data_IF_121345368476
#
_entry.id   IF_121345368476
#
_cell.length_a   1.000
_cell.length_b   1.000
_cell.length_c   1.000
_cell.angle_alpha   90.00
_cell.angle_beta   90.00
_cell.angle_gamma   90.00
#
_symmetry.space_group_name_H-M   'P 1'
#
loop_
_entity.id
_entity.type
_entity.pdbx_description
1 polymer ?
#
# COMPACT_ATOMS: atom_id res chain seq x y z
N UNK A 1 -19.99 -0.51 -29.99
CA UNK A 1 -19.26 -0.84 -29.21
C UNK A 1 -19.70 -0.90 -28.10
N UNK A 2 -20.20 0.86 -28.06
CA UNK A 2 -20.81 1.69 -26.30
C UNK A 2 -22.14 0.72 -26.09
N UNK A 3 -23.06 0.82 -27.20
CA UNK A 3 -24.39 0.02 -26.30
C UNK A 3 -24.25 -1.22 -26.62
N UNK A 4 -23.56 -1.79 -27.12
CA UNK A 4 -22.96 -3.49 -26.53
C UNK A 4 -22.98 -3.39 -25.44
N UNK A 5 -21.91 -2.81 -24.70
CA UNK A 5 -21.23 -2.69 -23.52
C UNK A 5 -22.44 -2.60 -22.62
N UNK A 6 -23.40 -1.46 -23.08
CA UNK A 6 -24.34 -0.97 -22.29
C UNK A 6 -25.33 -2.08 -21.75
N UNK A 7 -25.49 -2.72 -23.23
CA UNK A 7 -26.28 -4.07 -22.86
C UNK A 7 -26.10 -5.11 -22.05
N UNK A 8 -24.67 -5.23 -22.06
CA UNK A 8 -24.02 -6.08 -21.08
C UNK A 8 -24.29 -6.37 -19.89
N UNK A 9 -23.50 -4.58 -18.97
CA UNK A 9 -23.85 -4.09 -18.00
C UNK A 9 -25.07 -3.51 -17.24
N UNK A 10 -26.03 -3.40 -18.41
CA UNK A 10 -27.35 -2.80 -18.53
C UNK A 10 -27.14 -1.19 -17.72
N UNK A 11 -28.51 -0.83 -18.02
CA UNK A 11 -28.13 0.95 -18.33
C UNK A 11 -27.58 1.61 -17.01
N UNK A 12 -28.07 1.17 -15.80
CA UNK A 12 -28.15 1.93 -14.60
C UNK A 12 -26.75 1.68 -14.03
N UNK A 13 -25.68 1.00 -14.63
CA UNK A 13 -24.48 0.72 -14.65
C UNK A 13 -23.41 0.72 -15.58
N UNK A 14 -24.00 1.44 -16.75
CA UNK A 14 -23.32 2.10 -17.90
C UNK A 14 -23.57 3.95 -17.57
N UNK A 15 -22.08 4.04 -17.49
CA UNK A 15 -22.08 5.55 -17.44
C UNK A 15 -21.46 6.28 -19.18
N UNK A 16 -21.99 7.44 -19.28
CA UNK A 16 -21.26 8.19 -20.38
C UNK A 16 -21.44 9.72 -20.19
N UNK A 17 -20.43 10.81 -20.59
CA UNK A 17 -20.82 11.98 -20.59
C UNK A 17 -20.56 12.63 -19.12
N UNK A 18 -21.74 13.47 -19.04
CA UNK A 18 -21.91 13.70 -18.10
C UNK A 18 -22.76 13.32 -16.65
N UNK A 19 -22.57 11.74 -17.26
CA UNK A 19 -22.86 10.79 -15.79
C UNK A 19 -21.96 9.87 -15.59
N UNK A 20 -20.89 10.25 -16.15
CA UNK A 20 -19.38 9.74 -14.99
C UNK A 20 -19.66 10.53 -14.08
N UNK A 21 -18.98 9.94 -13.14
CA UNK A 21 -18.59 10.52 -11.83
C UNK A 21 -17.79 11.10 -11.46
N UNK A 22 -17.26 12.14 -11.58
CA UNK A 22 -15.51 12.63 -10.95
C UNK A 22 -14.45 11.92 -10.27
N UNK A 23 -15.21 10.98 -9.50
CA UNK A 23 -15.04 10.36 -8.56
C UNK A 23 -14.16 8.87 -9.53
N UNK A 24 -14.37 9.00 -11.12
CA UNK A 24 -13.52 7.70 -11.89
C UNK A 24 -12.52 8.22 -12.68
N UNK A 25 -12.34 9.62 -12.88
CA UNK A 25 -11.33 10.58 -13.62
C UNK A 25 -9.95 10.55 -12.75
N UNK A 26 -10.30 10.32 -11.49
CA UNK A 26 -9.08 10.14 -10.68
C UNK A 26 -9.23 8.78 -9.47
N UNK A 27 -7.34 9.08 -9.34
CA UNK A 27 -7.31 8.32 -7.67
C UNK A 27 -7.45 9.00 -6.37
N UNK A 28 -6.25 8.67 -5.62
CA UNK A 28 -5.76 9.53 -4.14
C UNK A 28 -4.19 9.86 -4.86
N UNK A 29 -3.85 9.95 -6.28
CA UNK A 29 -2.49 10.24 -6.56
C UNK A 29 -2.39 11.75 -6.67
N UNK A 30 -1.86 12.74 -5.88
CA UNK A 30 -2.07 13.76 -6.44
C UNK A 30 -1.67 14.56 -7.38
N UNK A 31 -2.77 15.51 -8.26
CA UNK A 31 -2.28 15.90 -9.73
C UNK A 31 -2.52 15.07 -11.00
N UNK A 32 -2.66 13.59 -10.54
CA UNK A 32 -3.31 12.64 -11.66
C UNK A 32 -4.61 12.60 -11.96
N UNK A 33 -4.98 13.42 -13.02
CA UNK A 33 -6.69 12.77 -13.66
C UNK A 33 -6.55 12.64 -15.15
N UNK A 34 -7.85 12.10 -15.60
CA UNK A 34 -8.00 11.27 -16.67
C UNK A 34 -9.43 11.03 -17.23
N UNK A 35 -9.82 11.54 -18.48
CA UNK A 35 -11.59 11.38 -18.38
C UNK A 35 -11.59 10.15 -19.48
N UNK A 36 -12.35 9.07 -18.92
CA UNK A 36 -13.02 7.91 -19.83
C UNK A 36 -13.98 8.66 -20.59
N UNK A 37 -14.03 7.58 -22.15
CA UNK A 37 -14.97 7.95 -22.73
C UNK A 37 -16.66 7.38 -22.19
N UNK A 38 -16.61 6.08 -21.31
CA UNK A 38 -17.80 5.31 -20.80
C UNK A 38 -16.81 5.19 -19.47
N UNK A 39 -17.92 4.41 -18.50
CA UNK A 39 -17.67 3.61 -17.18
C UNK A 39 -18.59 2.36 -17.31
N UNK A 40 -18.26 1.64 -17.37
CA UNK A 40 -18.67 -0.06 -17.26
C UNK A 40 -18.92 -0.55 -15.78
N UNK A 41 -19.43 -0.53 -14.89
CA UNK A 41 -19.69 -1.26 -13.74
C UNK A 41 -20.39 -2.87 -13.99
N UNK A 42 -19.37 -4.12 -13.89
CA UNK A 42 -19.34 -5.31 -14.15
C UNK A 42 -19.72 -5.60 -12.64
N UNK A 43 -20.52 -7.15 -12.50
CA UNK A 43 -20.68 -7.90 -11.30
C UNK A 43 -20.63 -9.67 -11.50
N UNK A 44 -19.81 -9.56 -12.87
CA UNK A 44 -19.41 -11.30 -13.41
C UNK A 44 -18.14 -11.11 -14.14
N UNK A 45 -17.59 -12.53 -13.86
CA UNK A 45 -16.29 -12.73 -14.88
C UNK A 45 -17.07 -13.04 -16.15
N UNK A 46 -17.84 -13.49 -16.26
CA UNK A 46 -18.56 -13.00 -18.02
C UNK A 46 -18.77 -11.83 -18.41
N UNK A 47 -19.30 -10.90 -17.46
CA UNK A 47 -19.67 -9.33 -18.12
C UNK A 47 -18.52 -8.70 -18.40
N UNK A 48 -17.18 -9.16 -17.17
CA UNK A 48 -15.83 -8.43 -17.50
C UNK A 48 -15.60 -8.76 -19.07
N UNK A 49 -15.60 -10.27 -18.85
CA UNK A 49 -14.38 -10.78 -20.09
C UNK A 49 -15.50 -10.16 -21.19
N UNK A 50 -16.59 -10.24 -21.91
CA UNK A 50 -17.23 -9.62 -22.67
C UNK A 50 -16.93 -8.15 -23.06
N UNK A 51 -16.91 -7.62 -22.24
CA UNK A 51 -16.76 -6.20 -21.94
C UNK A 51 -14.63 -5.83 -22.90
N UNK A 52 -13.76 -6.61 -21.75
CA UNK A 52 -12.57 -6.54 -22.39
C UNK A 52 -12.64 -6.93 -23.88
N UNK A 53 -13.36 -8.13 -23.87
CA UNK A 53 -13.00 -8.20 -25.50
C UNK A 53 -13.73 -7.18 -26.73
N UNK A 54 -14.93 -6.70 -26.57
CA UNK A 54 -15.42 -5.86 -27.36
C UNK A 54 -14.18 -4.58 -27.68
N UNK A 55 -13.76 -4.35 -26.08
CA UNK A 55 -12.62 -3.13 -26.61
C UNK A 55 -10.99 -3.44 -27.06
N UNK A 56 -11.22 -4.55 -26.83
CA UNK A 56 -9.74 -5.48 -27.64
C UNK A 56 -10.45 -5.66 -29.31
N UNK A 57 -11.26 -5.64 -29.01
CA UNK A 57 -11.85 -5.57 -31.03
C UNK A 57 -11.80 -4.81 -31.75
N UNK A 58 -12.11 -3.30 -30.89
CA UNK A 58 -12.16 -2.03 -31.09
C UNK A 58 -11.06 -1.13 -30.80
N UNK A 59 -9.86 -2.00 -30.18
CA UNK A 59 -8.67 -1.25 -29.96
C UNK A 59 -8.58 0.04 -28.78
N UNK A 60 -10.18 -0.42 -28.08
CA UNK A 60 -10.38 1.00 -27.07
C UNK A 60 -9.61 0.26 -25.90
N UNK A 61 -8.93 1.67 -25.21
CA UNK A 61 -8.07 1.44 -23.60
C UNK A 61 -9.17 0.71 -22.52
N UNK A 62 -9.04 -0.15 -22.03
CA UNK A 62 -9.27 -0.30 -20.73
C UNK A 62 -8.51 0.12 -19.49
N UNK A 63 -9.31 0.93 -18.36
CA UNK A 63 -8.73 1.01 -16.66
C UNK A 63 -9.32 0.01 -15.95
N UNK A 64 -8.84 -0.42 -15.43
CA UNK A 64 -9.17 -1.87 -14.47
C UNK A 64 -9.59 -0.89 -12.94
N UNK A 65 -10.85 -0.73 -12.54
CA UNK A 65 -10.78 -0.13 -11.33
C UNK A 65 -11.63 -0.34 -9.85
N UNK A 66 -10.95 -0.48 -8.88
CA UNK A 66 -11.38 -1.29 -7.69
C UNK A 66 -12.31 0.16 -7.00
N UNK A 67 -11.80 0.47 -5.42
CA UNK A 67 -12.43 1.14 -4.71
C UNK A 67 -11.65 2.83 -5.65
N UNK A 68 -10.45 2.53 -6.09
CA UNK A 68 -9.92 3.89 -6.65
C UNK A 68 -8.93 4.61 -5.13
N UNK A 69 -9.04 3.99 -4.32
CA UNK A 69 -7.83 4.47 -3.28
C UNK A 69 -6.11 4.25 -3.09
N UNK A 70 -5.81 4.01 -4.71
CA UNK A 70 -4.53 3.69 -4.97
C UNK A 70 -3.64 5.24 -5.53
N UNK A 71 -2.56 5.70 -5.04
CA UNK A 71 -1.93 6.59 -4.87
C UNK A 71 -0.40 6.99 -5.55
N UNK A 72 -0.78 6.20 -6.71
CA UNK A 72 0.15 5.58 -8.18
C UNK A 72 -0.41 6.61 -9.26
N UNK A 73 -1.47 6.83 -9.18
CA UNK A 73 -2.54 6.95 -10.13
C UNK A 73 -2.65 5.47 -11.43
N UNK A 74 -2.73 4.14 -10.69
CA UNK A 74 -2.73 3.26 -11.29
C UNK A 74 -4.33 2.66 -12.04
N UNK A 75 -5.41 3.17 -11.04
CA UNK A 75 -6.61 3.42 -12.07
C UNK A 75 -7.31 4.17 -12.52
N UNK A 76 -6.63 5.45 -12.90
CA UNK A 76 -6.91 6.46 -13.40
C UNK A 76 -6.91 6.46 -15.13
N UNK A 77 -7.82 6.82 -15.29
CA UNK A 77 -7.94 6.83 -17.69
C UNK A 77 -7.20 8.17 -18.30
N UNK A 78 -5.96 7.36 -17.88
CA UNK A 78 -5.30 8.44 -17.94
C UNK A 78 -4.79 8.59 -20.03
N UNK A 79 -5.15 7.35 -20.69
CA UNK A 79 -5.88 7.23 -21.96
C UNK A 79 -6.62 7.55 -22.51
N UNK A 80 -7.82 7.75 -21.54
CA UNK A 80 -9.15 7.67 -21.88
C UNK A 80 -9.98 6.09 -22.00
N UNK A 81 -10.75 6.08 -22.87
CA UNK A 81 -11.66 4.82 -23.45
C UNK A 81 -12.21 4.61 -21.88
N UNK A 82 -12.73 2.67 -21.80
CA UNK A 82 -13.49 2.42 -20.74
C UNK A 82 -12.72 2.04 -19.41
N UNK A 83 -13.41 2.83 -18.41
CA UNK A 83 -13.27 2.71 -16.82
C UNK A 83 -14.27 1.05 -17.09
N UNK A 84 -13.69 -0.16 -16.21
CA UNK A 84 -14.48 -1.26 -15.94
C UNK A 84 -14.04 -1.08 -14.45
N UNK A 85 -15.22 -0.78 -13.95
CA UNK A 85 -15.32 -0.68 -12.57
C UNK A 85 -15.73 -2.38 -11.96
N UNK A 86 -15.24 -2.99 -10.99
CA UNK A 86 -15.06 -3.94 -10.13
C UNK A 86 -15.89 -3.76 -8.92
N UNK A 87 -16.30 -2.84 -8.51
CA UNK A 87 -17.21 -2.22 -7.36
C UNK A 87 -18.09 -2.81 -6.85
N UNK A 88 -19.08 -3.83 -8.70
CA UNK A 88 -20.39 -4.46 -8.70
C UNK A 88 -20.11 -6.22 -7.83
N UNK A 89 -18.68 -6.76 -8.41
CA UNK A 89 -18.22 -7.28 -8.28
C UNK A 89 -17.74 -7.23 -6.74
N UNK A 90 -18.66 -7.90 -5.55
CA UNK A 90 -18.29 -7.32 -4.20
C UNK A 90 -18.88 -8.46 -3.41
N UNK A 91 -19.16 -9.89 -3.81
CA UNK A 91 -19.57 -11.24 -2.99
C UNK A 91 -18.46 -11.96 -2.10
N UNK A 92 -18.49 -11.82 -1.23
CA UNK A 92 -17.88 -13.47 -0.75
C UNK A 92 -18.70 -14.57 -0.78
N UNK A 93 -17.93 -15.23 -1.62
CA UNK A 93 -18.21 -16.40 -2.83
C UNK A 93 -18.46 -17.76 -1.71
N UNK A 94 -17.25 -17.90 -1.07
CA UNK A 94 -17.49 -19.20 0.10
C UNK A 94 -16.17 -19.26 0.98
N UNK A 95 -16.96 -19.56 1.55
CA UNK A 95 -15.48 -19.93 2.90
C UNK A 95 -15.49 -21.73 2.84
N UNK A 96 -13.88 -22.10 3.13
CA UNK A 96 -13.57 -23.62 3.25
C UNK A 96 -12.63 -24.08 4.50
N UNK A 97 -13.12 -24.63 5.18
CA UNK A 97 -13.13 -24.26 6.59
C UNK A 97 -11.91 -25.98 6.59
N UNK A 98 -12.02 -26.44 5.82
CA UNK A 98 -10.83 -27.38 5.87
C UNK A 98 -9.50 -27.00 5.21
N UNK A 99 -9.76 -26.51 4.15
CA UNK A 99 -8.53 -25.80 3.48
C UNK A 99 -8.13 -24.23 4.39
N UNK A 100 -9.05 -23.44 5.39
CA UNK A 100 -8.29 -22.27 5.81
C UNK A 100 -8.34 -20.74 4.36
N UNK A 101 -9.87 -21.45 3.78
CA UNK A 101 -9.57 -20.43 2.87
C UNK A 101 -11.23 -19.44 1.99
N UNK A 102 -10.84 -18.58 1.99
CA UNK A 102 -11.56 -17.69 1.55
C UNK A 102 -11.97 -17.18 0.20
N UNK A 103 -12.86 -17.21 -0.75
CA UNK A 103 -12.99 -17.18 -1.94
C UNK A 103 -14.14 -15.86 -1.92
N UNK A 104 -13.48 -14.93 -2.72
CA UNK A 104 -14.07 -13.29 -2.85
C UNK A 104 -13.97 -13.02 -4.05
N UNK A 105 -15.15 -12.03 -4.67
CA UNK A 105 -14.99 -11.32 -5.54
C UNK A 105 -14.06 -9.97 -5.84
N UNK A 106 -13.36 -9.32 -6.63
CA UNK A 106 -12.34 -8.26 -6.59
C UNK A 106 -12.71 -6.91 -5.98
N UNK A 107 -13.90 -6.86 -5.50
CA UNK A 107 -14.48 -5.50 -4.88
C UNK A 107 -15.03 -5.61 -3.56
N UNK A 108 -14.54 -6.90 -2.81
CA UNK A 108 -14.85 -6.94 -1.70
C UNK A 108 -13.83 -6.03 -0.93
N UNK A 109 -14.06 -5.52 0.00
CA UNK A 109 -13.60 -4.42 0.73
C UNK A 109 -12.84 -5.23 1.81
N UNK A 110 -11.23 -4.74 2.22
CA UNK A 110 -10.33 -5.41 3.14
C UNK A 110 -10.91 -5.24 4.60
N UNK A 111 -11.50 -4.97 4.67
CA UNK A 111 -12.68 -4.87 6.01
C UNK A 111 -13.47 -5.88 6.40
N UNK A 112 -14.68 -6.08 4.97
CA UNK A 112 -15.21 -7.08 4.95
C UNK A 112 -14.61 -8.15 4.96
N UNK A 113 -13.47 -8.72 4.05
CA UNK A 113 -12.72 -9.75 4.18
C UNK A 113 -11.83 -10.05 5.87
N UNK A 114 -11.84 -9.01 6.24
CA UNK A 114 -10.98 -9.41 8.17
C UNK A 114 -12.55 -9.99 8.70
N UNK A 115 -13.21 -9.05 8.93
CA UNK A 115 -14.48 -9.06 9.44
C UNK A 115 -15.26 -10.25 9.26
N UNK A 116 -15.05 -10.97 7.31
CA UNK A 116 -15.50 -12.19 7.54
C UNK A 116 -14.76 -13.45 8.34
N UNK A 117 -13.20 -13.01 7.77
CA UNK A 117 -12.30 -14.67 8.58
C UNK A 117 -12.70 -14.35 9.79
N UNK A 118 -13.06 -13.49 10.99
CA UNK A 118 -13.14 -13.22 12.55
C UNK A 118 -14.42 -13.92 12.88
N UNK A 119 -15.49 -14.41 12.17
CA UNK A 119 -16.69 -14.91 12.30
C UNK A 119 -16.13 -16.77 12.42
N UNK A 120 -15.33 -17.23 11.67
CA UNK A 120 -14.79 -18.42 11.76
C UNK A 120 -13.62 -18.80 12.76
N UNK A 121 -13.06 -17.33 13.64
CA UNK A 121 -11.96 -17.61 14.38
C UNK A 121 -10.60 -17.27 14.01
N UNK A 122 -10.82 -16.91 12.91
CA UNK A 122 -9.23 -17.05 11.89
C UNK A 122 -9.21 -15.36 11.42
N UNK A 123 -7.71 -15.48 10.86
CA UNK A 123 -7.29 -13.74 10.15
C UNK A 123 -6.96 -13.98 9.04
N UNK A 124 -6.92 -12.46 8.39
CA UNK A 124 -6.11 -12.21 7.37
C UNK A 124 -5.52 -11.40 7.56
N UNK A 125 -3.73 -11.09 7.36
CA UNK A 125 -2.47 -10.67 7.94
C UNK A 125 -2.33 -9.41 7.22
N UNK A 126 -2.75 -9.07 5.89
CA UNK A 126 -2.02 -8.20 4.87
C UNK A 126 -2.73 -7.15 5.56
N UNK A 127 -2.08 -5.76 5.89
CA UNK A 127 -2.93 -4.40 6.52
C UNK A 127 -2.49 -3.39 5.80
N UNK A 128 -2.57 -3.09 4.58
CA UNK A 128 -1.95 -1.87 3.82
C UNK A 128 -2.49 -0.68 4.50
N UNK A 129 -3.15 -0.66 5.57
CA UNK A 129 -3.51 0.45 6.11
C UNK A 129 -5.15 1.32 5.70
N UNK A 130 -5.39 1.15 4.45
CA UNK A 130 -6.93 1.36 3.85
C UNK A 130 -7.27 0.62 3.94
N UNK A 131 -8.41 0.51 4.68
CA UNK A 131 -9.68 -0.54 5.16
C UNK A 131 -10.67 -0.30 4.10
N UNK A 132 -11.02 0.59 3.12
CA UNK A 132 -11.95 0.51 2.19
C UNK A 132 -11.43 0.38 0.43
N UNK A 133 -10.03 0.20 0.56
CA UNK A 133 -9.60 -1.10 -0.37
C UNK A 133 -10.08 -1.93 -1.23
N UNK A 134 -10.34 -2.08 -2.25
CA UNK A 134 -10.59 -3.59 -2.64
C UNK A 134 -9.71 -4.36 -2.85
N UNK A 135 -9.99 -5.78 -1.99
CA UNK A 135 -8.96 -6.91 -2.35
C UNK A 135 -8.05 -7.25 -3.55
N UNK A 136 -9.39 -6.92 -4.76
CA UNK A 136 -8.58 -6.92 -5.90
C UNK A 136 -7.66 -5.80 -6.20
N UNK A 137 -7.81 -4.53 -5.80
CA UNK A 137 -6.85 -3.91 -5.43
C UNK A 137 -5.57 -3.69 -4.64
N UNK A 138 -5.58 -4.60 -3.79
CA UNK A 138 -4.77 -4.77 -3.10
C UNK A 138 -3.55 -5.99 -3.32
N UNK A 139 -4.33 -6.96 -4.57
CA UNK A 139 -3.57 -8.12 -4.93
C UNK A 139 -3.22 -7.56 -6.84
N UNK A 140 -3.78 -6.48 -7.35
CA UNK A 140 -2.84 -5.89 -8.34
C UNK A 140 -1.57 -4.84 -7.72
N UNK A 141 -1.80 -4.16 -6.64
CA UNK A 141 -0.88 -3.48 -6.28
C UNK A 141 0.35 -4.62 -5.35
N UNK A 142 -0.16 -5.60 -5.34
CA UNK A 142 0.82 -6.17 -4.36
C UNK A 142 0.83 -5.61 -2.70
N UNK A 143 -0.28 -5.42 -2.44
CA UNK A 143 -0.36 -4.00 -0.73
C UNK A 143 0.44 -4.68 0.19
N UNK A 144 1.22 -4.17 0.99
CA UNK A 144 1.71 -4.21 2.09
C UNK A 144 1.30 -3.53 3.57
N UNK A 145 1.95 -3.62 4.31
CA UNK A 145 1.50 -2.46 5.75
C UNK A 145 2.66 -3.01 6.79
N UNK A 146 2.47 -2.49 7.61
CA UNK A 146 3.25 -2.78 9.10
C UNK A 146 3.54 -4.31 9.24
N UNK A 147 2.57 -4.66 9.24
CA UNK A 147 2.52 -6.40 9.35
C UNK A 147 3.48 -7.22 8.77
N UNK A 148 4.21 -6.98 7.68
CA UNK A 148 4.85 -7.27 6.28
C UNK A 148 5.91 -8.21 7.01
N UNK A 149 6.52 -7.37 8.13
CA UNK A 149 7.61 -8.28 8.90
C UNK A 149 7.12 -9.44 8.81
N UNK A 150 6.29 -9.74 9.58
CA UNK A 150 5.91 -11.22 10.20
C UNK A 150 5.44 -12.17 9.09
N UNK A 151 4.16 -11.26 8.56
CA UNK A 151 3.54 -12.25 7.36
C UNK A 151 3.70 -12.31 6.45
N UNK A 152 4.59 -11.28 5.88
CA UNK A 152 4.60 -10.74 4.06
C UNK A 152 3.85 -10.00 3.80
N UNK A 153 3.49 -10.01 2.64
CA UNK A 153 2.36 -9.13 1.20
C UNK A 153 1.24 -10.11 0.88
N UNK A 154 0.61 -9.32 0.71
CA UNK A 154 -1.36 -9.64 0.03
C UNK A 154 -0.56 -11.04 -1.01
N UNK A 155 0.16 -11.13 -1.92
CA UNK A 155 0.92 -12.09 -2.77
C UNK A 155 0.59 -13.64 -1.62
N UNK A 156 1.53 -13.54 -0.66
CA UNK A 156 1.58 -14.32 0.62
C UNK A 156 0.12 -15.14 0.90
N UNK A 157 -0.51 -14.45 0.50
CA UNK A 157 -2.33 -15.26 0.54
C UNK A 157 -3.41 -15.12 0.22
N UNK A 158 -2.42 -15.25 -1.77
CA UNK A 158 -3.12 -15.49 -2.40
C UNK A 158 -3.16 -16.94 -2.87
N UNK A 159 -4.08 -17.69 -3.32
CA UNK A 159 -3.85 -19.11 -3.44
C UNK A 159 -4.12 -19.54 -4.90
N UNK A 160 -5.14 -18.72 -5.04
CA UNK A 160 -5.65 -18.52 -6.58
C UNK A 160 -6.23 -17.39 -6.98
N UNK A 161 -6.65 -16.96 -8.46
CA UNK A 161 -6.78 -16.49 -9.10
C UNK A 161 -7.77 -16.55 -10.07
N UNK A 162 -9.06 -16.21 -10.25
CA UNK A 162 -9.50 -16.25 -11.41
C UNK A 162 -9.46 -14.72 -12.52
N UNK A 163 -8.84 -15.07 -13.53
CA UNK A 163 -8.35 -13.62 -14.11
C UNK A 163 -9.57 -13.26 -16.16
N UNK A 164 -9.38 -12.61 -16.22
CA UNK A 164 -9.64 -12.09 -17.52
C UNK A 164 -8.24 -11.23 -18.64
N UNK A 165 -8.17 -12.34 -19.65
CA UNK A 165 -6.90 -11.61 -20.50
C UNK A 165 -7.35 -10.50 -21.19
N UNK A 166 -6.53 -9.49 -21.84
CA UNK A 166 -6.51 -8.91 -22.77
C UNK A 166 -7.78 -8.97 -24.36
N UNK A 167 -7.30 -10.25 -24.15
CA UNK A 167 -8.85 -10.79 -25.77
C UNK A 167 -9.98 -11.39 -25.19
N UNK A 168 -9.86 -11.47 -23.60
CA UNK A 168 -11.38 -11.69 -22.86
C UNK A 168 -11.04 -12.92 -22.88
N UNK A 169 -10.79 -13.82 -22.95
CA UNK A 169 -10.44 -15.09 -22.14
C UNK A 169 -10.28 -15.15 -20.73
N UNK A 170 -10.88 -16.28 -20.19
CA UNK A 170 -11.04 -16.31 -18.70
C UNK A 170 -9.94 -17.32 -17.94
N UNK A 171 -9.18 -17.44 -17.16
CA UNK A 171 -8.41 -18.75 -16.52
C UNK A 171 -7.96 -18.61 -15.28
N UNK A 172 -7.93 -19.73 -15.05
CA UNK A 172 -7.82 -19.44 -13.20
C UNK A 172 -5.83 -19.91 -12.94
N UNK A 173 -5.47 -19.16 -12.43
CA UNK A 173 -4.13 -18.76 -12.04
C UNK A 173 -3.83 -19.65 -10.45
N UNK A 174 -2.61 -20.28 -10.13
CA UNK A 174 -1.58 -20.91 -9.18
C UNK A 174 -0.88 -21.11 -8.86
N UNK A 175 -0.10 -21.06 -7.38
CA UNK A 175 1.28 -21.03 -7.37
C UNK A 175 2.00 -20.34 -8.31
N UNK A 176 3.19 -20.69 -9.08
CA UNK A 176 4.52 -20.11 -9.71
C UNK A 176 3.34 -18.80 -10.99
N UNK A 177 2.53 -18.99 -11.66
CA UNK A 177 1.84 -18.10 -12.27
C UNK A 177 1.08 -17.18 -11.98
N UNK A 178 0.78 -16.93 -10.37
CA UNK A 178 0.48 -16.00 -9.77
C UNK A 178 1.69 -14.41 -9.89
N UNK A 179 2.49 -15.19 -9.93
CA UNK A 179 3.51 -14.05 -10.17
C UNK A 179 3.56 -13.07 -11.30
N UNK A 180 2.65 -13.62 -12.47
CA UNK A 180 2.40 -12.15 -13.47
C UNK A 180 1.20 -11.68 -13.46
N UNK A 181 0.69 -11.74 -12.56
CA UNK A 181 -0.66 -10.96 -12.45
C UNK A 181 -0.80 -9.96 -10.96
N UNK A 182 -0.14 -10.35 -9.89
CA UNK A 182 0.10 -9.83 -8.58
C UNK A 182 0.94 -8.67 -8.52
N UNK A 183 0.79 -7.23 -8.67
CA UNK A 183 1.10 -6.38 -8.63
C UNK A 183 1.63 -5.78 -9.79
N UNK A 184 0.86 -6.61 -10.37
CA UNK A 184 0.83 -6.05 -12.43
C UNK A 184 -0.39 -4.64 -12.63
N UNK A 185 -0.57 -4.54 -11.21
CA UNK A 185 -1.34 -2.83 -11.28
C UNK A 185 -2.95 -3.14 -12.74
N UNK A 186 -3.30 -4.17 -13.11
CA UNK A 186 -4.74 -4.13 -14.00
C UNK A 186 -4.05 -3.99 -15.19
N UNK A 187 -2.40 -4.01 -15.82
CA UNK A 187 -1.94 -4.26 -16.83
C UNK A 187 -2.20 -5.35 -17.39
N UNK A 188 -1.79 -6.23 -16.64
CA UNK A 188 -1.99 -7.77 -17.79
C UNK A 188 -2.79 -8.94 -17.73
N UNK A 189 -3.41 -8.30 -17.04
CA UNK A 189 -5.05 -8.95 -16.49
C UNK A 189 -5.73 -7.97 -15.74
N UNK A 190 -7.65 -8.89 -15.72
CA UNK A 190 -8.78 -8.40 -15.14
C UNK A 190 -8.31 -9.40 -13.78
N UNK A 191 -8.36 -9.27 -12.39
CA UNK A 191 -9.08 -9.85 -11.43
C UNK A 191 -10.03 -9.96 -10.97
N UNK A 192 -10.70 -11.09 -11.40
CA UNK A 192 -12.46 -11.06 -11.39
C UNK A 192 -12.59 -12.06 -9.90
N UNK A 193 -11.97 -13.02 -9.28
CA UNK A 193 -12.26 -13.71 -8.33
C UNK A 193 -10.50 -14.05 -7.85
N UNK A 194 -10.97 -14.17 -6.39
CA UNK A 194 -9.95 -14.53 -5.59
C UNK A 194 -9.89 -15.69 -4.44
N UNK A 195 -9.16 -16.52 -4.00
CA UNK A 195 -9.25 -17.67 -3.17
C UNK A 195 -8.30 -17.34 -1.94
N UNK A 196 -8.39 -16.65 -1.17
CA UNK A 196 -7.32 -16.28 -0.22
C UNK A 196 -6.97 -17.10 1.19
N UNK A 197 -5.80 -16.94 1.57
CA UNK A 197 -5.59 -17.70 2.44
C UNK A 197 -5.68 -17.16 4.01
N UNK A 198 -6.16 -17.99 5.27
CA UNK A 198 -6.78 -17.69 6.40
C UNK A 198 -5.63 -18.13 7.43
N UNK A 199 -5.03 -17.65 8.27
CA UNK A 199 -4.37 -18.41 9.29
C UNK A 199 -5.32 -18.21 10.57
N UNK A 200 -4.47 -18.99 11.78
CA UNK A 200 -5.24 -18.92 13.06
C UNK A 200 -4.97 -17.13 14.15
N UNK A 201 -5.71 -16.86 14.07
CA UNK A 201 -5.73 -15.56 14.82
C UNK A 201 -4.63 -15.87 16.23
N UNK A 202 -3.45 -15.04 16.38
CA UNK A 202 -3.04 -14.40 17.56
C UNK A 202 -3.75 -14.25 18.94
N UNK A 203 -3.55 -14.69 20.02
CA UNK A 203 -4.60 -14.71 21.09
C UNK A 203 -3.61 -13.65 22.16
N UNK A 204 -2.40 -13.29 22.13
CA UNK A 204 -2.54 -12.16 22.69
C UNK A 204 -0.78 -11.50 22.35
N UNK A 205 -0.99 -10.05 22.38
CA UNK A 205 -0.31 -8.89 21.58
C UNK A 205 0.05 -8.15 23.05
N UNK A 206 1.13 -7.67 22.41
CA UNK A 206 1.67 -6.45 23.35
C UNK A 206 2.57 -5.16 22.39
N UNK A 207 2.10 -3.75 22.47
CA UNK A 207 3.18 -2.76 21.71
C UNK A 207 4.16 -2.13 22.46
N UNK A 208 5.45 -2.19 22.15
CA UNK A 208 6.61 -1.28 22.90
C UNK A 208 6.85 -0.13 22.17
N UNK A 209 7.26 0.47 22.88
CA UNK A 209 7.73 2.03 22.32
C UNK A 209 9.26 2.76 22.71
N UNK A 210 9.54 2.53 21.58
CA UNK A 210 11.22 3.05 22.02
C UNK A 210 11.61 4.40 21.59
N UNK A 211 11.67 5.51 22.19
CA UNK A 211 11.93 6.57 22.32
C UNK A 211 13.58 6.16 22.05
N UNK A 212 14.19 7.36 21.13
CA UNK A 212 15.62 7.21 20.96
C UNK A 212 16.14 9.00 20.70
N UNK A 213 17.45 9.31 20.88
CA UNK A 213 17.71 10.80 20.70
C UNK A 213 18.14 10.81 19.21
N UNK A 214 17.93 9.83 18.05
CA UNK A 214 18.36 10.37 17.33
C UNK A 214 17.67 8.62 15.91
N UNK A 215 17.58 9.52 14.89
CA UNK A 215 17.36 8.46 13.91
C UNK A 215 18.59 6.81 13.30
N UNK A 216 19.82 7.21 13.54
CA UNK A 216 20.64 5.92 13.21
C UNK A 216 20.80 5.04 14.59
N UNK A 217 20.54 5.72 15.49
CA UNK A 217 20.44 4.96 16.93
C UNK A 217 19.32 3.82 16.61
N UNK A 218 17.89 4.63 16.43
CA UNK A 218 16.72 4.28 16.79
C UNK A 218 16.74 2.52 15.48
N UNK A 219 17.46 3.21 14.13
CA UNK A 219 16.96 2.47 13.23
C UNK A 219 18.73 0.88 13.19
N UNK A 220 19.60 1.12 13.80
CA UNK A 220 20.13 0.43 14.48
C UNK A 220 19.72 -0.65 15.63
N UNK A 221 18.91 -0.14 16.38
CA UNK A 221 17.89 -0.86 17.74
C UNK A 221 16.95 -2.03 16.98
N UNK A 222 16.44 -1.44 15.82
CA UNK A 222 15.60 -1.85 15.20
C UNK A 222 16.20 -3.37 14.36
N UNK A 223 16.94 -3.08 13.92
CA UNK A 223 17.78 -3.93 13.28
C UNK A 223 18.89 -5.17 14.32
N UNK A 224 19.03 -4.59 15.20
CA UNK A 224 19.37 -5.29 16.44
C UNK A 224 18.20 -6.53 16.59
N UNK A 225 17.13 -5.48 16.96
CA UNK A 225 15.95 -6.59 17.70
C UNK A 225 15.74 -7.46 16.37
N UNK A 226 15.57 -7.22 15.21
CA UNK A 226 15.18 -8.06 13.80
C UNK A 226 16.21 -9.17 13.74
N UNK A 227 17.40 -9.05 14.22
CA UNK A 227 18.11 -10.23 14.09
C UNK A 227 18.41 -11.24 15.13
N UNK A 228 17.50 -11.00 16.00
CA UNK A 228 17.06 -11.97 17.62
C UNK A 228 15.83 -12.69 16.71
N UNK A 229 15.36 -13.77 17.35
CA UNK A 229 14.43 -14.56 17.31
C UNK A 229 13.33 -14.24 18.27
N UNK A 230 12.56 -12.88 18.11
CA UNK A 230 11.50 -12.72 18.94
C UNK A 230 10.42 -12.46 17.71
N UNK A 231 10.56 -12.69 16.62
CA UNK A 231 9.49 -12.99 15.25
C UNK A 231 8.28 -11.77 15.33
N UNK A 232 8.61 -10.37 15.71
CA UNK A 232 7.79 -8.94 15.67
C UNK A 232 6.91 -9.19 14.72
N UNK A 233 5.77 -8.89 15.06
CA UNK A 233 4.22 -8.81 14.09
C UNK A 233 4.55 -7.20 13.50
N UNK A 234 5.25 -6.13 14.17
CA UNK A 234 5.56 -4.95 13.45
C UNK A 234 6.57 -4.24 13.96
N UNK A 235 7.47 -3.78 12.67
CA UNK A 235 8.80 -2.89 13.51
C UNK A 235 8.26 -1.29 12.99
N UNK A 236 8.20 -0.40 13.55
CA UNK A 236 7.99 0.93 12.88
C UNK A 236 8.42 1.52 13.43
N UNK A 237 9.50 2.48 12.28
CA UNK A 237 10.28 3.41 12.67
C UNK A 237 9.19 4.98 12.40
N UNK A 238 9.81 5.19 13.04
CA UNK A 238 8.71 7.05 13.35
C UNK A 238 9.88 8.58 13.61
N UNK A 239 9.84 9.40 13.03
CA UNK A 239 10.61 10.60 13.30
C UNK A 239 9.85 11.44 13.89
N UNK A 240 10.48 12.47 15.23
CA UNK A 240 10.08 12.76 16.18
C UNK A 240 9.13 14.14 15.26
N UNK A 241 9.19 14.45 14.07
CA UNK A 241 9.07 15.32 13.04
C UNK A 241 7.79 15.13 12.71
N UNK A 242 7.40 14.00 12.16
CA UNK A 242 6.20 13.51 12.04
C UNK A 242 5.24 13.46 13.01
N UNK A 243 5.73 12.64 13.73
CA UNK A 243 4.74 12.19 15.26
C UNK A 243 4.11 13.58 15.67
N UNK A 244 5.09 14.97 15.99
CA UNK A 244 4.67 15.89 16.51
C UNK A 244 3.88 17.07 15.36
N UNK A 245 3.94 16.82 14.08
CA UNK A 245 3.17 17.00 13.19
C UNK A 245 1.79 16.76 13.59
N UNK A 246 1.79 15.11 13.03
CA UNK A 246 0.40 14.61 13.45
C UNK A 246 -0.30 14.65 14.15
N UNK A 247 0.41 14.75 16.01
CA UNK A 247 -0.20 15.09 17.21
C UNK A 247 -0.83 16.49 17.35
N UNK A 248 -0.14 17.01 16.59
CA UNK A 248 -0.39 18.50 16.41
C UNK A 248 -1.81 18.81 15.59
N UNK A 249 -1.94 18.14 14.21
CA UNK A 249 -3.15 18.36 13.64
C UNK A 249 -4.48 17.40 14.68
N UNK A 250 -4.28 16.08 14.97
CA UNK A 250 -5.48 15.21 15.24
C UNK A 250 -5.54 15.84 16.90
N UNK A 251 -4.79 16.40 17.39
CA UNK A 251 -4.97 16.48 19.06
C UNK A 251 -5.14 15.20 19.48
N UNK A 252 -4.10 14.30 19.13
CA UNK A 252 -3.98 13.06 20.03
C UNK A 252 -2.19 13.04 19.73
N UNK A 253 -1.26 13.27 21.07
CA UNK A 253 -1.20 13.31 20.82
C UNK A 253 0.39 11.92 22.64
N UNK A 254 0.11 10.83 21.73
CA UNK A 254 0.38 9.93 22.14
C UNK A 254 2.23 9.62 22.14
N UNK A 255 2.55 9.80 21.01
CA UNK A 255 3.83 9.40 20.70
C UNK A 255 5.00 10.24 21.88
N UNK A 256 6.30 9.89 22.51
CA UNK A 256 6.68 10.99 22.51
C UNK A 256 7.57 12.22 22.11
N UNK A 257 7.69 13.20 22.17
CA UNK A 257 8.35 14.23 21.75
C UNK A 257 9.17 15.23 22.83
N UNK A 258 9.75 14.46 23.76
CA UNK A 258 10.48 15.09 24.64
C UNK A 258 10.75 14.05 26.35
N UNK A 259 11.41 13.82 26.33
CA UNK A 259 11.87 12.93 27.96
C UNK A 259 13.04 13.14 28.33
N UNK A 260 12.65 14.04 29.55
CA UNK A 260 13.42 13.96 30.50
C UNK A 260 14.51 15.88 30.39
N UNK A 261 13.62 16.54 29.26
CA UNK A 261 13.44 17.76 29.18
C UNK A 261 14.91 17.96 27.57
N UNK A 262 14.89 16.49 27.00
CA UNK A 262 15.27 16.50 25.67
C UNK A 262 14.85 16.36 24.85
N UNK A 263 14.84 16.60 23.69
CA UNK A 263 14.35 16.04 22.33
C UNK A 263 14.10 14.94 21.54
N UNK A 264 13.13 14.16 21.86
CA UNK A 264 13.14 12.90 21.25
C UNK A 264 13.69 13.11 19.75
N UNK A 265 14.33 12.11 18.90
CA UNK A 265 14.71 12.22 17.58
C UNK A 265 14.46 11.48 17.02
N UNK A 266 13.59 9.82 17.43
CA UNK A 266 12.75 9.18 16.55
C UNK A 266 12.11 8.24 18.02
N UNK A 267 10.97 7.56 17.32
CA UNK A 267 10.71 6.08 18.11
C UNK A 267 10.59 5.15 17.49
N UNK A 268 10.83 3.86 17.68
CA UNK A 268 10.35 2.84 16.91
C UNK A 268 9.30 1.91 17.81
N UNK A 269 8.17 2.09 17.37
CA UNK A 269 7.18 0.66 17.88
C UNK A 269 7.48 -0.86 17.30
N UNK A 270 7.08 -1.83 18.41
CA UNK A 270 7.12 -2.81 18.16
C UNK A 270 6.26 -3.59 18.95
N UNK A 271 5.84 -4.38 17.63
CA UNK A 271 4.21 -5.42 17.86
C UNK A 271 5.04 -6.87 18.40
N UNK A 272 5.09 -7.09 19.34
CA UNK A 272 4.32 -8.58 19.90
C UNK A 272 3.32 -9.64 19.79
N UNK A 273 3.39 -10.53 19.33
CA UNK A 273 2.57 -11.81 19.48
C UNK A 273 2.68 -12.92 19.96
N UNK A 274 1.49 -13.67 20.35
CA UNK A 274 1.82 -15.01 21.21
C UNK A 274 0.59 -15.59 21.31
N UNK A 275 0.69 -16.94 21.12
CA UNK A 275 -0.10 -17.50 21.72
C UNK A 275 -1.33 -17.61 23.30
N UNK A 276 -0.19 -16.64 24.38
CA UNK A 276 -1.10 -16.41 25.26
C UNK A 276 -0.35 -15.41 26.39
N UNK A 277 -0.47 -14.24 27.15
CA UNK A 277 0.23 -13.10 27.52
C UNK A 277 1.21 -13.86 28.43
N UNK A 278 1.71 -14.64 28.52
CA UNK A 278 2.85 -15.31 29.64
C UNK A 278 3.71 -15.51 28.18
N UNK A 279 3.94 -15.67 27.49
CA UNK A 279 4.69 -15.65 26.26
C UNK A 279 5.08 -14.81 25.77
N UNK A 280 3.99 -13.42 25.39
CA UNK A 280 4.08 -12.64 24.95
C UNK A 280 5.30 -11.58 26.67
N UNK A 281 4.91 -11.50 27.26
CA UNK A 281 5.59 -11.09 28.94
C UNK A 281 7.33 -11.98 28.56
N UNK A 282 7.25 -12.79 28.47
CA UNK A 282 8.44 -13.80 28.13
C UNK A 282 9.28 -12.62 27.21
N UNK A 283 8.78 -12.52 26.14
CA UNK A 283 9.73 -11.84 25.27
C UNK A 283 10.37 -10.39 25.45
N UNK A 284 9.16 -9.65 26.17
CA UNK A 284 8.94 -8.27 26.38
C UNK A 284 10.13 -8.10 27.78
N UNK A 285 10.29 -8.97 28.74
CA UNK A 285 11.21 -9.52 29.62
C UNK A 285 12.25 -9.06 29.20
N UNK A 286 12.96 -10.17 27.91
CA UNK A 286 13.93 -10.31 27.49
C UNK A 286 14.99 -9.31 26.27
N UNK A 287 13.85 -8.49 25.92
CA UNK A 287 13.84 -7.12 25.28
C UNK A 287 14.21 -6.48 26.00
N UNK A 288 13.25 -6.06 27.37
CA UNK A 288 14.13 -5.00 28.51
C UNK A 288 15.39 -5.39 28.63
N UNK A 289 15.89 -6.46 28.77
CA UNK A 289 17.20 -6.89 29.45
C UNK A 289 18.20 -5.92 28.19
N UNK A 290 18.16 -5.87 27.08
CA UNK A 290 18.74 -5.08 25.89
C UNK A 290 18.35 -3.77 25.63
N UNK A 291 18.18 -3.11 26.66
CA UNK A 291 17.53 -1.31 26.59
C UNK A 291 18.88 -0.50 26.64
N UNK A 292 19.53 -1.25 27.62
CA UNK A 292 21.00 -0.40 27.39
C UNK A 292 22.03 -1.15 26.24
N UNK A 293 22.07 -1.79 25.82
CA UNK A 293 22.95 -2.37 24.33
C UNK A 293 22.23 -1.71 22.75
N UNK A 294 20.83 -1.55 23.17
CA UNK A 294 19.80 -0.61 21.96
C UNK A 294 20.20 0.55 22.08
N UNK A 295 20.68 1.18 23.17
CA UNK A 295 20.58 2.37 23.65
C UNK A 295 19.16 3.48 23.55
N UNK A 296 18.50 2.85 23.60
CA UNK A 296 17.16 3.66 23.88
C UNK A 296 17.06 4.46 25.49
N UNK A 297 15.73 5.35 25.02
CA UNK A 297 15.84 6.15 26.29
C UNK A 297 15.16 5.62 27.65
N UNK A 298 14.17 4.99 26.93
CA UNK A 298 12.60 4.19 27.85
C UNK A 298 12.33 3.40 27.04
N UNK A 299 11.41 2.55 27.95
CA UNK A 299 10.79 1.35 27.32
C UNK A 299 9.16 1.78 27.40
N UNK A 300 8.27 2.09 26.96
CA UNK A 300 7.08 2.59 26.99
C UNK A 300 5.96 1.43 26.71
N UNK A 301 5.42 0.77 27.61
CA UNK A 301 4.20 -0.37 26.99
C UNK A 301 3.01 -0.09 27.04
N UNK A 302 2.28 -0.77 25.54
CA UNK A 302 0.98 -0.44 25.81
C UNK A 302 0.40 -2.23 25.50
N UNK A 303 0.08 -2.74 26.83
CA UNK A 303 -0.50 -3.88 26.83
C UNK A 303 -2.40 -3.98 26.80
N UNK A 304 -2.71 -2.74 27.21
CA UNK A 304 -4.28 -2.82 27.33
C UNK A 304 -5.12 -2.49 26.15
N UNK A 305 -6.02 -3.09 25.65
CA UNK A 305 -6.67 -2.62 24.36
C UNK A 305 -6.73 -1.46 24.13
N UNK A 306 -6.64 -0.36 25.18
CA UNK A 306 -7.33 1.20 24.87
C UNK A 306 -5.64 1.58 24.17
N UNK A 307 -4.67 1.80 25.21
CA UNK A 307 -3.52 1.99 24.54
C UNK A 307 -3.27 1.63 23.34
N UNK A 308 -3.42 0.27 22.58
CA UNK A 308 -3.10 -0.43 21.35
C UNK A 308 -3.68 0.37 20.42
N UNK A 309 -4.82 0.83 20.91
CA UNK A 309 -6.14 1.56 19.90
C UNK A 309 -5.47 2.83 19.42
N UNK A 310 -4.83 3.73 20.87
CA UNK A 310 -4.60 5.39 20.72
C UNK A 310 -2.98 4.82 20.11
N UNK A 311 -2.20 4.52 20.32
CA UNK A 311 -0.70 3.92 19.25
C UNK A 311 -1.26 3.72 18.04
N UNK A 312 -2.20 2.83 17.51
CA UNK A 312 -2.52 2.77 16.22
C UNK A 312 -3.00 3.63 14.88
N UNK A 313 -4.16 3.98 16.35
CA UNK A 313 -5.03 5.53 15.77
C UNK A 313 -4.17 6.85 15.47
N UNK A 314 -3.25 6.78 16.07
CA UNK A 314 -2.29 8.06 16.23
C UNK A 314 -1.08 7.74 14.72
N UNK A 315 -0.45 6.42 14.52
CA UNK A 315 0.57 5.75 13.64
C UNK A 315 -0.49 6.27 12.00
N UNK A 316 -1.17 5.53 12.34
CA UNK A 316 -3.22 5.65 10.65
C UNK A 316 -2.72 6.82 10.26
N UNK A 317 -2.96 7.94 11.48
CA UNK A 317 -2.91 9.72 11.28
C UNK A 317 -2.25 10.04 10.41
N UNK A 318 -0.79 9.69 10.64
CA UNK A 318 0.09 10.48 9.64
C UNK A 318 0.00 10.67 8.66
N UNK A 319 -0.12 9.73 7.48
CA UNK A 319 -0.77 10.61 6.15
C UNK A 319 -1.72 11.05 6.00
N UNK A 320 -2.78 11.17 6.81
CA UNK A 320 -4.10 12.09 6.39
C UNK A 320 -3.31 13.14 7.37
N UNK A 321 -3.15 13.59 8.52
CA UNK A 321 -2.24 14.98 8.81
C UNK A 321 -1.58 15.23 7.85
N UNK A 322 -1.09 14.92 7.23
CA UNK A 322 0.09 15.57 5.98
C UNK A 322 -1.37 16.18 5.16
N UNK A 323 -1.89 15.50 4.52
CA UNK A 323 -3.07 15.96 3.86
C UNK A 323 -3.97 16.89 4.30
N UNK A 324 -4.33 16.89 5.70
CA UNK A 324 -5.58 17.92 5.98
C UNK A 324 -4.54 19.04 6.96
N UNK A 325 -3.12 18.78 7.09
CA UNK A 325 -2.79 19.82 8.22
C UNK A 325 -1.85 20.84 7.51
N UNK A 326 -0.89 20.29 6.32
CA UNK A 326 0.14 20.71 5.96
C UNK A 326 -0.27 21.96 4.38
N UNK A 327 -0.25 23.00 3.97
CA UNK A 327 -0.49 23.99 3.16
C UNK A 327 -0.05 23.30 1.89
N UNK A 328 1.23 22.90 1.55
CA UNK A 328 1.41 21.36 0.95
C UNK A 328 2.13 20.61 0.99
N UNK A 329 1.76 19.26 0.54
CA UNK A 329 2.12 18.08 1.04
C UNK A 329 2.97 17.09 -0.15
N UNK A 330 3.14 16.32 -0.50
CA UNK A 330 3.46 15.15 -1.00
C UNK A 330 4.36 14.23 -0.47
N UNK A 331 3.90 12.67 -0.65
CA UNK A 331 4.61 11.94 -0.50
C UNK A 331 5.40 11.19 -1.43
N UNK A 332 6.60 10.34 -1.14
CA UNK A 332 7.10 9.62 -1.74
C UNK A 332 7.28 8.49 -0.81
N UNK A 333 6.56 7.49 -1.19
CA UNK A 333 6.22 5.82 -0.85
C UNK A 333 7.15 5.01 -1.48
N UNK A 334 8.30 4.58 -1.15
CA UNK A 334 9.43 3.55 -1.42
C UNK A 334 9.97 2.29 -0.89
N UNK A 335 10.89 1.47 -0.92
CA UNK A 335 11.17 0.41 -0.50
C UNK A 335 12.65 0.75 -0.55
N UNK A 336 13.54 0.43 0.24
CA UNK A 336 15.20 -0.37 0.81
C UNK A 336 15.31 -1.40 1.50
N UNK A 337 16.49 -1.79 1.35
CA UNK A 337 16.72 -3.02 2.70
C UNK A 337 16.75 -1.47 3.75
N UNK A 338 16.75 -3.27 4.97
CA UNK A 338 16.38 -2.32 6.25
C UNK A 338 17.80 -2.02 6.86
N UNK A 339 18.54 -2.49 6.67
CA UNK A 339 20.49 -1.26 7.33
C UNK A 339 20.73 -0.69 6.27
N UNK A 340 20.04 0.06 5.26
CA UNK A 340 19.73 1.29 4.27
C UNK A 340 18.99 2.68 4.73
N UNK A 341 17.79 2.20 5.33
CA UNK A 341 16.14 2.96 5.86
C UNK A 341 17.07 4.34 6.81
N UNK A 342 18.22 4.24 7.27
CA UNK A 342 18.61 5.41 8.06
C UNK A 342 19.17 6.25 6.76
N UNK A 343 20.06 6.41 5.59
CA UNK A 343 20.97 6.37 5.02
C UNK A 343 19.85 7.04 4.13
N UNK A 344 18.41 6.33 3.67
CA UNK A 344 17.71 7.01 2.89
C UNK A 344 16.96 8.23 3.46
N UNK A 345 16.79 7.88 5.10
CA UNK A 345 16.30 8.90 5.58
C UNK A 345 17.02 10.27 5.74
N UNK A 346 17.81 10.14 6.09
CA UNK A 346 19.19 11.39 6.23
C UNK A 346 19.16 11.80 5.10
N UNK A 347 19.81 11.31 3.92
CA UNK A 347 19.54 11.42 2.44
C UNK A 347 18.33 12.42 1.87
N UNK A 348 17.00 11.93 2.30
CA UNK A 348 16.17 12.37 2.18
C UNK A 348 15.56 14.01 2.65
N UNK A 349 15.79 13.95 3.82
CA UNK A 349 16.04 15.26 4.99
C UNK A 349 17.15 16.74 4.21
N UNK A 350 18.50 16.06 4.31
CA UNK A 350 19.38 16.46 3.49
C UNK A 350 18.84 17.56 1.80
N UNK A 351 18.08 16.76 0.90
CA UNK A 351 18.26 16.84 -0.15
C UNK A 351 16.76 17.86 0.05
N UNK A 352 15.52 17.34 0.85
CA UNK A 352 14.91 18.40 0.93
C UNK A 352 14.76 19.90 1.64
N UNK A 353 15.87 19.68 2.75
CA UNK A 353 16.37 21.62 3.49
C UNK A 353 17.08 22.20 2.44
N UNK A 354 17.71 21.58 1.52
CA UNK A 354 18.56 22.24 0.30
C UNK A 354 18.01 22.71 -0.87
N UNK A 355 16.06 22.20 -0.66
CA UNK A 355 15.51 23.06 -1.64
C UNK A 355 14.35 23.81 -0.96
N UNK A 356 14.55 24.38 0.35
CA UNK A 356 13.67 24.76 1.53
C UNK A 356 12.35 23.84 1.17
N UNK A 357 12.32 22.58 1.71
CA UNK A 357 11.39 21.58 1.61
C UNK A 357 11.12 20.62 3.28
N UNK A 358 10.45 20.75 4.15
CA UNK A 358 10.83 20.11 5.16
C UNK A 358 10.37 18.60 4.82
N UNK A 359 11.19 17.68 5.04
CA UNK A 359 11.10 16.12 4.83
C UNK A 359 10.87 15.27 6.23
N UNK A 360 9.78 14.79 6.71
CA UNK A 360 9.19 13.72 7.74
C UNK A 360 8.91 12.33 7.25
N UNK A 361 9.40 11.40 8.05
CA UNK A 361 9.60 10.20 7.36
C UNK A 361 9.41 9.18 8.99
N UNK A 362 8.06 8.06 8.30
CA UNK A 362 8.24 6.53 8.65
C UNK A 362 8.25 5.52 8.05
N UNK A 363 8.63 4.71 9.07
CA UNK A 363 9.03 3.28 7.82
C UNK A 363 8.27 1.74 8.31
N UNK A 364 8.25 0.91 7.66
CA UNK A 364 7.62 -0.56 8.17
C UNK A 364 9.49 -0.79 7.89
N UNK A 365 10.19 -0.93 9.04
CA UNK A 365 11.74 -1.66 9.12
C UNK A 365 11.90 -2.81 8.85
N UNK A 366 11.10 -3.98 9.00
CA UNK A 366 11.20 -5.06 8.37
C UNK A 366 10.89 -5.75 7.20
N UNK A 367 10.43 -5.00 6.68
CA UNK A 367 9.67 -5.10 4.97
C UNK A 367 10.61 -3.89 4.24
N UNK A 368 11.19 -2.92 5.01
CA UNK A 368 11.65 -2.10 4.27
C UNK A 368 11.16 -0.55 3.56
N UNK A 369 9.87 -0.70 3.47
CA UNK A 369 8.98 -0.08 3.01
C UNK A 369 8.92 1.29 3.89
N UNK A 370 8.74 2.23 3.52
CA UNK A 370 9.29 4.02 3.79
C UNK A 370 8.28 4.95 3.05
N UNK A 371 7.77 5.65 3.99
CA UNK A 371 7.12 6.91 3.79
C UNK A 371 7.77 8.30 3.89
N UNK A 372 7.89 8.94 2.95
CA UNK A 372 8.63 10.07 3.01
C UNK A 372 8.10 11.12 2.59
N UNK A 373 7.33 11.89 3.47
CA UNK A 373 6.51 13.22 3.27
C UNK A 373 7.54 14.82 3.39
N UNK A 374 7.27 15.02 2.07
CA UNK A 374 7.60 16.72 1.68
C UNK A 374 6.49 17.77 1.99
N UNK A 375 7.01 18.44 2.70
CA UNK A 375 6.27 19.80 2.91
C UNK A 375 6.41 21.52 3.31
N UNK A 376 5.55 21.90 2.95
CA UNK A 376 6.22 23.45 2.73
C UNK A 376 5.09 24.43 2.82
N UNK A 377 5.13 25.67 3.32
CA UNK A 377 4.29 26.79 3.45
C UNK A 377 4.27 27.65 2.39
N UNK A 378 5.38 27.24 1.39
CA UNK A 378 4.98 28.20 -0.43
C UNK A 378 4.25 27.79 -1.03
N UNK A 379 4.30 28.67 -1.96
CA UNK A 379 3.82 29.23 -3.01
C UNK A 379 3.30 27.96 -3.85
N UNK A 380 2.28 27.68 -4.19
CA UNK A 380 1.76 25.96 -4.84
C UNK A 380 3.09 25.74 -5.86
N UNK A 381 2.94 26.72 -6.56
CA UNK A 381 3.72 26.20 -7.90
C UNK A 381 5.47 25.95 -7.56
N UNK A 382 5.55 27.17 -6.72
CA UNK A 382 7.46 26.75 -6.23
C UNK A 382 7.34 25.32 -5.95
N UNK A 383 6.35 24.72 -4.66
CA UNK A 383 6.44 23.72 -4.35
C UNK A 383 6.50 22.19 -5.60
N UNK A 384 5.40 23.03 -6.49
CA UNK A 384 5.38 21.69 -7.44
C UNK A 384 6.86 21.36 -8.40
N UNK A 385 7.46 22.51 -8.60
CA UNK A 385 8.55 22.18 -8.99
C UNK A 385 9.68 21.40 -7.78
N UNK A 386 9.85 22.26 -6.76
CA UNK A 386 10.91 21.91 -5.90
C UNK A 386 10.55 19.86 -5.58
N UNK A 387 9.53 19.87 -5.22
CA UNK A 387 9.04 18.12 -5.34
C UNK A 387 9.35 17.61 -6.19
N UNK A 388 9.00 17.73 -7.71
CA UNK A 388 9.19 17.00 -8.87
C UNK A 388 11.20 16.86 -9.07
N UNK A 389 11.75 17.96 -8.56
CA UNK A 389 13.56 17.65 -8.14
C UNK A 389 13.82 17.25 -7.42
N UNK A 390 13.22 17.23 -5.93
CA UNK A 390 13.15 15.56 -5.09
C UNK A 390 12.89 14.65 -5.35
N UNK A 391 11.66 14.00 -5.98
CA UNK A 391 11.57 12.57 -6.28
C UNK A 391 12.58 12.21 -7.37
N UNK A 392 12.90 12.97 -8.29
CA UNK A 392 14.38 12.24 -8.78
C UNK A 392 15.00 11.91 -8.03
N UNK A 393 15.89 12.58 -7.36
CA UNK A 393 16.31 12.49 -6.54
C UNK A 393 16.53 10.83 -5.23
N UNK A 394 15.23 11.29 -4.37
CA UNK A 394 14.83 9.90 -4.21
C UNK A 394 14.88 9.06 -4.42
N UNK A 395 14.40 8.41 -5.85
CA UNK A 395 13.97 7.39 -6.82
C UNK A 395 15.26 7.51 -7.49
N UNK A 396 15.84 8.43 -7.26
CA UNK A 396 17.45 7.99 -8.07
C UNK A 396 18.43 7.23 -6.69
N UNK A 397 18.45 7.58 -5.82
CA UNK A 397 19.02 6.95 -4.09
C UNK A 397 18.51 6.00 -4.02
N UNK A 398 17.11 5.59 -3.90
CA UNK A 398 16.27 4.30 -3.17
C UNK A 398 17.26 3.28 -4.54
N UNK A 399 16.87 3.82 -5.52
CA UNK A 399 17.43 2.47 -6.94
C UNK A 399 19.16 2.56 -6.58
N UNK A 400 20.04 3.59 -6.55
CA UNK A 400 21.39 2.84 -5.53
C UNK A 400 21.09 2.28 -4.79
N UNK A 401 20.43 2.29 -3.50
CA UNK A 401 20.59 1.49 -2.28
C UNK A 401 20.22 -0.25 -2.39
N UNK A 402 19.82 -0.53 -3.81
CA UNK A 402 19.06 -2.07 -4.46
C UNK A 402 17.20 -1.61 -3.78
N UNK A 403 16.89 -1.11 -3.54
CA UNK A 403 15.76 -1.00 -3.51
C UNK A 403 14.47 -0.90 -4.33
N UNK A 404 13.30 -0.07 -4.27
CA UNK A 404 12.14 -0.26 -5.17
C UNK A 404 11.75 1.00 -4.81
N UNK A 405 11.07 1.68 -6.17
CA UNK A 405 10.23 3.04 -6.04
C UNK A 405 8.69 2.75 -5.80
N UNK A 406 8.59 1.17 -6.05
CA UNK A 406 7.38 0.91 -6.02
C UNK A 406 6.68 0.92 -5.15
N UNK A 407 7.43 0.76 -3.89
CA UNK A 407 6.67 0.80 -2.34
C UNK A 407 5.88 -0.10 -2.39
N UNK A 408 4.48 0.36 -1.13
CA UNK A 408 3.26 -0.72 -1.43
C UNK A 408 2.23 -0.11 -2.06
N UNK A 409 2.60 1.43 -2.87
CA UNK A 409 1.42 2.22 -3.57
C UNK A 409 1.26 2.00 -5.26
N UNK A 410 2.58 0.67 -5.80
CA UNK A 410 3.06 0.55 -6.71
C UNK A 410 3.72 1.77 -7.97
N UNK A 411 3.43 1.27 -9.26
CA UNK A 411 4.39 2.22 -10.25
C UNK A 411 3.06 3.45 -10.67
N UNK A 412 2.32 2.98 -10.98
CA UNK A 412 1.04 3.56 -12.25
C UNK A 412 1.37 4.32 -13.01
N UNK A 413 1.28 5.56 -13.55
CA UNK A 413 1.63 6.31 -14.35
C UNK A 413 2.44 7.92 -13.29
N UNK A 414 2.21 7.86 -12.19
CA UNK A 414 2.94 8.82 -11.52
C UNK A 414 4.87 8.34 -11.37
N UNK A 415 5.14 7.44 -11.15
CA UNK A 415 6.12 6.33 -10.75
C UNK A 415 6.68 6.44 -12.59
N UNK A 416 5.85 6.14 -12.91
CA UNK A 416 6.95 5.46 -14.47
C UNK A 416 8.28 6.05 -15.18
N UNK A 417 8.42 7.37 -14.89
CA UNK A 417 9.38 7.91 -15.79
C UNK A 417 10.39 8.05 -14.72
N UNK A 418 10.60 7.87 -13.69
CA UNK A 418 11.78 7.06 -12.79
C UNK A 418 12.02 5.68 -12.52
N UNK A 419 11.60 4.46 -13.83
CA UNK A 419 11.81 3.53 -13.48
C UNK A 419 13.06 3.01 -14.55
N UNK A 420 14.13 2.76 -13.76
CA UNK A 420 15.22 2.27 -14.78
C UNK A 420 14.81 1.37 -16.25
N UNK A 421 15.92 1.38 -16.92
CA UNK A 421 15.53 0.97 -18.39
C UNK A 421 15.55 -0.85 -17.99
N UNK A 422 16.11 -1.77 -17.35
CA UNK A 422 15.89 -2.89 -16.74
C UNK A 422 14.39 -3.21 -16.47
N UNK A 423 14.08 -2.54 -15.59
CA UNK A 423 12.57 -2.90 -15.42
C UNK A 423 11.73 -2.65 -16.23
N UNK A 424 11.47 -1.65 -17.44
CA UNK A 424 10.67 -1.17 -18.04
C UNK A 424 11.11 -2.39 -19.37
N UNK A 425 11.89 -2.85 -19.69
CA UNK A 425 11.92 -3.93 -20.27
C UNK A 425 11.54 -5.25 -20.08
N UNK A 426 11.83 -5.36 -18.75
CA UNK A 426 11.24 -6.59 -18.40
C UNK A 426 9.11 -6.36 -18.59
N UNK A 427 9.03 -5.34 -17.95
CA UNK A 427 7.24 -4.81 -18.13
C UNK A 427 7.18 -4.97 -19.21
N UNK A 428 7.62 -4.30 -20.12
CA UNK A 428 7.33 -4.27 -21.79
C UNK A 428 7.45 -5.75 -21.90
N UNK A 429 7.98 -6.87 -21.85
CA UNK A 429 8.10 -7.71 -22.41
C UNK A 429 6.98 -8.86 -21.84
N UNK A 430 6.64 -8.37 -20.48
CA UNK A 430 5.39 -9.49 -19.97
C UNK A 430 3.92 -8.50 -20.60
N UNK A 431 4.23 -7.07 -20.70
CA UNK A 431 2.79 -6.51 -21.67
C UNK A 431 2.98 -7.16 -22.63
N UNK A 432 4.02 -7.21 -23.92
CA UNK A 432 4.20 -7.85 -24.89
C UNK A 432 3.01 -9.01 -25.00
N UNK A 433 3.37 -9.85 -24.27
CA UNK A 433 2.90 -11.36 -24.03
C UNK A 433 1.77 -11.73 -23.75
N UNK A 434 1.44 -10.69 -22.71
CA UNK A 434 -0.29 -11.00 -22.22
C UNK A 434 -1.43 -10.00 -22.72
N UNK A 435 -1.01 -8.61 -23.30
CA UNK A 435 -1.71 -7.38 -23.55
C UNK A 435 -1.22 -6.94 -24.83
N UNK A 436 -0.96 -8.36 -26.61
CA UNK A 436 -0.25 -7.76 -27.50
C UNK A 436 -0.82 -6.54 -27.79
N UNK A 437 -2.02 -6.01 -27.66
CA UNK A 437 -2.63 -4.78 -28.20
C UNK A 437 -2.67 -3.92 -27.56
N UNK A 438 -1.83 -4.00 -26.51
CA UNK A 438 -1.75 -2.52 -25.26
C UNK A 438 -2.91 -2.07 -24.41
N UNK A 439 -4.14 -2.77 -24.49
CA UNK A 439 -5.24 -1.68 -24.15
C UNK A 439 -5.65 -1.93 -23.09
N UNK A 440 -5.29 -3.07 -22.13
CA UNK A 440 -5.35 -3.04 -20.63
C UNK A 440 -4.02 -2.23 -19.83
N UNK A 441 -4.89 -0.95 -19.44
CA UNK A 441 -4.21 -0.11 -18.22
C UNK A 441 -3.11 0.71 -18.70
N UNK A 442 -3.70 1.11 -20.28
CA UNK A 442 -2.07 1.32 -20.74
C UNK A 442 -1.47 3.28 -20.42
N UNK A 443 -0.54 3.67 -20.52
CA UNK A 443 -0.08 4.58 -19.80
C UNK A 443 0.67 4.34 -18.36
N UNK A 444 0.59 3.17 -18.41
CA UNK A 444 1.35 2.77 -16.63
C UNK A 444 2.59 2.24 -16.86
N UNK A 445 2.90 1.57 -15.45
CA UNK A 445 4.56 1.10 -15.64
C UNK A 445 5.04 -0.40 -16.95
N UNK A 446 3.84 -0.96 -17.05
CA UNK A 446 4.21 -1.72 -18.58
C UNK A 446 4.19 -1.86 -19.71
N UNK A 447 4.24 -0.31 -20.03
CA UNK A 447 3.91 0.16 -21.23
C UNK A 447 5.27 1.26 -22.14
#
# INVERSE_FOLDING_TARGET
MLEAIKEIVGESRFFTADAIGADYCHDECPGVAGTPDAVAEVTSTEQAAAVVKLCAEAGVPVTVRGAGTGQAGGSVPVEGGVVLSLKGMDQILKFDEAAHTLRVQPGVLLQDVKAEAEKYGLYYPPDPGEKTATIGGNAATNASGPYAVKYGTTRDYVASLTVVRADGSTETLSGADLESVIGSEGTLAVITELTLKLIDKPKADAILLFPFMDTETCLNAANTLLAKDYAPAVVEYMDTDIVEFSGNVTGNPVFPVEMDGERVGATLMLTLEGEDDDSVMEKMEEIAELAEEIECLDILVGDTPTMKREFWAAHDAFHTSMESGAKNAIEYNISVPADKIAEMVEYAKAEGEAKGLKVMAYAHVGSGGMHLHAVSDGAKGEFAAKVMELAALVYGKCSELGGSIRGEYGIGCAKKQYLGAEALEKFGALKAKYDPKGILNPGKAAD
#
